data_IF_007932045282
#
_entry.id   IF_007932045282
#
_cell.length_a   1.000
_cell.length_b   1.000
_cell.length_c   1.000
_cell.angle_alpha   90.00
_cell.angle_beta   90.00
_cell.angle_gamma   90.00
#
_symmetry.space_group_name_H-M   'P 1'
#
loop_
_entity.id
_entity.type
_entity.pdbx_description
1 polymer ?
#
# COMPACT_ATOMS: atom_id res chain seq x y z
N UNK A 1 -29.91 -40.73 -23.11
CA UNK A 1 -30.06 -40.12 -21.29
C UNK A 1 -28.62 -40.12 -21.32
N UNK A 2 -27.76 -40.27 -21.85
CA UNK A 2 -26.52 -40.00 -21.98
C UNK A 2 -25.62 -38.74 -22.17
N UNK A 3 -26.79 -37.76 -23.02
CA UNK A 3 -26.09 -36.99 -23.27
C UNK A 3 -25.84 -35.67 -22.24
N UNK A 4 -27.09 -35.66 -21.60
CA UNK A 4 -27.08 -34.39 -20.84
C UNK A 4 -25.84 -34.83 -19.47
N UNK A 5 -25.91 -35.97 -19.05
CA UNK A 5 -24.64 -36.13 -17.76
C UNK A 5 -23.60 -35.43 -18.56
N UNK A 6 -22.75 -35.21 -19.60
CA UNK A 6 -21.29 -34.50 -20.25
C UNK A 6 -21.55 -33.28 -20.44
N UNK A 7 -22.55 -32.90 -20.51
CA UNK A 7 -22.91 -31.28 -20.19
C UNK A 7 -23.18 -30.44 -18.83
N UNK A 8 -23.02 -31.33 -17.80
CA UNK A 8 -23.15 -30.98 -16.25
C UNK A 8 -21.91 -30.97 -15.85
N UNK A 9 -20.77 -31.95 -16.48
CA UNK A 9 -19.48 -32.43 -16.04
C UNK A 9 -18.60 -31.09 -16.43
N UNK A 10 -18.93 -30.69 -17.87
CA UNK A 10 -17.90 -29.64 -18.34
C UNK A 10 -18.20 -28.02 -17.80
N UNK A 11 -19.72 -28.17 -17.19
CA UNK A 11 -20.04 -26.74 -16.78
C UNK A 11 -19.57 -26.19 -15.26
N UNK A 12 -18.94 -27.45 -14.36
CA UNK A 12 -18.51 -27.80 -13.08
C UNK A 12 -17.20 -27.97 -13.31
N UNK A 13 -16.34 -27.65 -14.44
CA UNK A 13 -14.97 -28.31 -14.89
C UNK A 13 -14.77 -26.89 -14.80
N UNK A 14 -15.18 -25.65 -16.03
CA UNK A 14 -15.34 -24.73 -15.95
C UNK A 14 -15.26 -23.34 -14.99
N UNK A 15 -16.15 -23.89 -13.92
CA UNK A 15 -16.30 -23.40 -12.99
C UNK A 15 -14.77 -22.99 -11.19
N UNK A 16 -14.12 -24.39 -11.97
CA UNK A 16 -12.72 -24.55 -11.00
C UNK A 16 -12.20 -23.79 -11.42
N UNK A 17 -11.43 -24.10 -12.44
CA UNK A 17 -10.32 -22.87 -13.45
C UNK A 17 -10.68 -21.73 -13.28
N UNK A 18 -11.21 -20.63 -13.62
CA UNK A 18 -11.61 -19.42 -12.73
C UNK A 18 -11.80 -19.30 -11.48
N UNK A 19 -11.71 -19.83 -10.54
CA UNK A 19 -11.30 -19.78 -9.22
C UNK A 19 -10.41 -19.71 -8.70
N UNK A 20 -9.48 -20.60 -9.80
CA UNK A 20 -7.61 -20.85 -9.13
C UNK A 20 -7.34 -19.47 -9.65
N UNK A 21 -7.71 -19.05 -11.13
CA UNK A 21 -7.02 -18.01 -11.97
C UNK A 21 -7.34 -16.76 -11.15
N UNK A 22 -8.55 -16.59 -10.25
CA UNK A 22 -9.04 -15.31 -9.67
C UNK A 22 -7.96 -15.41 -8.26
N UNK A 23 -7.67 -16.40 -7.57
CA UNK A 23 -7.16 -16.77 -6.16
C UNK A 23 -5.62 -16.24 -6.54
N UNK A 24 -5.10 -16.63 -7.64
CA UNK A 24 -3.64 -16.29 -7.96
C UNK A 24 -3.60 -15.04 -8.45
N UNK A 25 -4.13 -14.02 -9.22
CA UNK A 25 -4.50 -12.48 -8.96
C UNK A 25 -4.60 -11.73 -8.13
N UNK A 26 -5.62 -12.31 -7.04
CA UNK A 26 -5.65 -11.74 -5.71
C UNK A 26 -4.13 -11.35 -4.80
N UNK A 27 -3.10 -13.29 -4.97
CA UNK A 27 -1.68 -13.24 -4.28
C UNK A 27 -1.32 -12.34 -4.90
N UNK A 28 -1.27 -12.25 -6.27
CA UNK A 28 -0.03 -11.28 -6.79
C UNK A 28 -0.28 -9.81 -6.76
N UNK A 29 -1.65 -9.43 -6.57
CA UNK A 29 -1.85 -7.63 -6.56
C UNK A 29 -1.69 -7.87 -4.43
N UNK A 30 -2.02 -8.15 -4.08
CA UNK A 30 -1.45 -8.52 -2.44
C UNK A 30 0.06 -8.11 -2.52
N UNK A 31 0.72 -9.12 -3.42
CA UNK A 31 2.00 -9.08 -2.72
C UNK A 31 2.62 -7.37 -3.22
N UNK A 32 1.98 -7.14 -4.48
CA UNK A 32 2.32 -5.58 -4.97
C UNK A 32 2.26 -4.53 -3.63
N UNK A 33 1.12 -4.85 -3.43
CA UNK A 33 0.83 -4.20 -2.29
C UNK A 33 1.96 -3.92 -1.12
N UNK A 34 2.02 -5.45 -0.53
CA UNK A 34 3.03 -4.95 0.46
C UNK A 34 4.03 -4.46 -0.28
N UNK A 35 5.04 -5.15 -1.28
CA UNK A 35 6.15 -4.64 -2.17
C UNK A 35 5.99 -3.11 -2.15
N UNK A 36 4.71 -2.26 -2.16
CA UNK A 36 4.94 -1.02 -2.16
C UNK A 36 4.68 -0.37 -1.11
N UNK A 37 4.01 -0.99 -0.01
CA UNK A 37 4.32 -0.76 1.04
C UNK A 37 5.93 -0.54 2.10
N UNK A 38 6.51 -1.40 1.62
CA UNK A 38 7.90 -2.11 1.76
C UNK A 38 8.73 -0.84 1.36
N UNK A 39 9.26 -0.50 -0.10
CA UNK A 39 9.89 0.44 -0.86
C UNK A 39 9.38 1.86 -0.09
N UNK A 40 8.57 2.01 0.03
CA UNK A 40 7.87 3.30 0.63
C UNK A 40 8.23 3.64 1.91
N UNK A 41 8.21 3.00 2.49
CA UNK A 41 8.90 2.74 3.88
C UNK A 41 10.46 2.97 3.99
N UNK A 42 11.31 2.29 3.45
CA UNK A 42 12.48 2.34 3.23
C UNK A 42 12.83 3.80 3.00
N UNK A 43 12.04 3.88 1.90
CA UNK A 43 12.28 5.62 1.10
C UNK A 43 11.96 6.79 2.68
N UNK A 44 10.86 6.60 3.39
CA UNK A 44 10.80 7.25 4.51
C UNK A 44 11.51 7.48 5.36
N UNK A 45 12.06 6.53 5.94
CA UNK A 45 13.31 6.36 6.84
C UNK A 45 14.33 6.81 7.00
N UNK A 46 14.83 7.61 5.16
CA UNK A 46 15.90 8.13 5.15
C UNK A 46 15.78 9.48 5.42
N UNK A 47 14.46 10.08 5.26
CA UNK A 47 14.32 11.35 5.62
C UNK A 47 13.21 12.14 6.68
N UNK A 48 12.62 10.70 7.71
CA UNK A 48 12.30 10.67 8.61
C UNK A 48 12.81 9.54 9.46
N UNK A 49 13.67 9.83 9.69
CA UNK A 49 14.93 9.12 10.71
C UNK A 49 14.25 8.01 11.90
N UNK A 50 13.28 9.03 12.63
CA UNK A 50 12.64 8.80 13.60
C UNK A 50 11.45 8.30 13.80
N UNK A 51 10.67 8.15 12.40
CA UNK A 51 9.83 7.27 12.44
C UNK A 51 10.62 5.35 12.05
N UNK A 52 11.60 5.87 11.71
CA UNK A 52 12.33 4.17 11.69
C UNK A 52 12.38 3.77 13.48
N UNK A 53 12.96 4.26 13.87
CA UNK A 53 13.12 4.30 15.38
C UNK A 53 11.99 3.95 16.19
N UNK A 54 10.67 4.63 16.12
CA UNK A 54 9.40 4.49 16.14
C UNK A 54 8.95 3.08 15.95
N UNK A 55 9.74 2.65 15.12
CA UNK A 55 9.17 1.20 14.43
C UNK A 55 9.77 -0.19 14.68
N UNK A 56 11.00 0.58 15.91
CA UNK A 56 11.96 -0.32 16.20
C UNK A 56 13.06 -0.85 15.21
N UNK A 57 13.54 0.15 14.33
CA UNK A 57 14.56 0.16 13.48
C UNK A 57 15.43 1.04 13.74
N UNK A 58 16.64 0.39 14.08
CA UNK A 58 17.77 1.44 15.04
C UNK A 58 18.81 1.61 13.58
N UNK A 59 18.53 1.38 12.61
CA UNK A 59 19.67 2.17 11.46
C UNK A 59 19.69 3.33 11.52
N UNK A 60 18.80 3.86 11.91
CA UNK A 60 19.51 5.42 11.78
C UNK A 60 19.17 6.32 12.87
N UNK A 61 19.40 5.68 14.13
CA UNK A 61 19.67 6.11 15.54
C UNK A 61 20.49 7.40 15.55
N UNK A 62 21.45 7.66 14.89
CA UNK A 62 22.70 8.46 15.03
C UNK A 62 22.12 10.03 13.79
N UNK A 63 20.82 9.93 13.65
CA UNK A 63 20.12 10.66 12.59
C UNK A 63 19.38 11.56 13.37
N UNK A 64 18.85 12.98 13.64
CA UNK A 64 18.25 13.52 13.71
C UNK A 64 17.65 14.02 12.74
N UNK A 65 16.23 14.06 12.60
CA UNK A 65 15.03 14.78 11.69
C UNK A 65 14.75 16.45 11.73
N UNK A 66 15.04 16.57 10.70
CA UNK A 66 15.16 18.74 10.48
C UNK A 66 13.39 19.02 10.03
N UNK A 67 12.59 19.52 10.41
CA UNK A 67 11.87 19.81 10.47
C UNK A 67 11.41 21.46 9.95
N UNK A 68 12.43 21.66 9.11
CA UNK A 68 12.84 23.01 8.48
C UNK A 68 11.52 23.07 7.35
N UNK A 69 11.14 24.23 7.32
CA UNK A 69 10.10 24.56 6.27
C UNK A 69 10.48 23.57 4.91
N UNK A 70 12.12 24.02 4.58
CA UNK A 70 11.85 23.24 3.02
C UNK A 70 11.91 21.76 2.81
N UNK A 71 11.98 21.09 4.41
CA UNK A 71 12.30 19.52 4.76
C UNK A 71 10.67 19.04 4.73
N UNK A 72 10.14 20.15 5.16
CA UNK A 72 8.38 19.51 5.45
C UNK A 72 7.86 19.48 4.17
N UNK A 73 8.16 20.49 3.21
CA UNK A 73 7.68 20.55 1.75
C UNK A 73 8.14 19.29 1.28
N UNK A 74 9.36 19.22 0.86
CA UNK A 74 9.58 17.77 0.54
C UNK A 74 8.68 16.64 1.24
N UNK A 75 8.54 16.55 2.42
CA UNK A 75 7.59 15.45 3.01
C UNK A 75 5.97 15.46 2.75
N UNK A 76 6.01 16.11 2.25
CA UNK A 76 4.25 16.69 1.81
C UNK A 76 4.51 15.92 0.47
N UNK A 77 5.54 16.65 -0.22
CA UNK A 77 5.54 16.00 -1.56
C UNK A 77 6.10 14.47 -1.92
N UNK A 78 6.74 13.63 -0.74
CA UNK A 78 6.87 12.33 -1.10
C UNK A 78 5.26 11.74 -0.65
N UNK A 79 5.09 11.70 0.53
CA UNK A 79 3.82 11.08 0.66
C UNK A 79 2.10 11.41 -0.23
N UNK A 80 2.31 12.86 -1.18
CA UNK A 80 1.40 13.25 -2.13
C UNK A 80 1.41 12.00 -3.68
N UNK A 81 2.79 12.16 -3.55
CA UNK A 81 3.42 10.98 -4.64
C UNK A 81 3.08 9.65 -4.47
N UNK A 82 3.13 9.42 -3.47
CA UNK A 82 2.75 7.96 -2.91
C UNK A 82 1.57 7.69 -2.66
N UNK A 83 0.80 8.47 -2.45
CA UNK A 83 -0.78 8.19 -2.42
C UNK A 83 -1.34 8.30 -4.18
N UNK A 84 -0.70 9.07 -4.56
CA UNK A 84 -0.83 8.87 -6.00
C UNK A 84 -0.75 8.15 -6.65
N UNK A 85 0.35 7.04 -6.51
CA UNK A 85 1.12 5.74 -6.75
C UNK A 85 0.36 4.91 -6.27
N UNK A 86 -0.05 4.96 -5.18
CA UNK A 86 -0.72 4.00 -4.59
C UNK A 86 -1.78 3.87 -5.09
N UNK A 87 -2.74 4.35 -5.40
CA UNK A 87 -4.12 4.51 -6.59
C UNK A 87 -4.07 4.27 -7.69
N UNK A 88 -3.12 4.33 -8.63
CA UNK A 88 -3.12 4.19 -9.70
C UNK A 88 -2.35 2.88 -10.00
N UNK A 89 -1.01 2.08 -9.40
CA UNK A 89 -0.52 1.28 -9.18
C UNK A 89 -1.13 -0.01 -8.75
N UNK A 90 -1.96 0.32 -7.47
CA UNK A 90 -2.49 -1.07 -6.99
C UNK A 90 -3.87 -1.16 -7.30
N UNK A 91 -4.53 -2.13 -7.86
CA UNK A 91 -5.89 -2.83 -8.29
C UNK A 91 -6.60 -2.87 -7.17
N UNK A 92 -7.42 -2.13 -6.74
CA UNK A 92 -8.11 -2.50 -5.59
C UNK A 92 -8.93 -3.57 -6.04
N UNK A 93 -9.45 -3.73 -7.11
CA UNK A 93 -10.52 -4.50 -7.43
C UNK A 93 -10.10 -5.84 -7.07
N UNK A 94 -8.72 -6.11 -7.61
CA UNK A 94 -8.31 -7.28 -7.58
C UNK A 94 -7.37 -7.84 -6.18
N UNK A 95 -7.46 -6.61 -5.28
CA UNK A 95 -7.22 -7.60 -3.79
C UNK A 95 -7.97 -8.60 -2.87
N UNK A 96 -7.37 -9.44 -2.46
CA UNK A 96 -7.87 -10.05 -1.33
C UNK A 96 -8.73 -9.05 -0.54
N UNK A 97 -10.19 -9.66 0.39
CA UNK A 97 -10.60 -8.99 1.29
C UNK A 97 -9.77 -8.39 2.35
N UNK A 98 -8.45 -9.35 2.60
CA UNK A 98 -7.59 -8.32 3.62
C UNK A 98 -6.37 -6.93 3.13
N UNK A 99 -6.84 -7.62 1.99
CA UNK A 99 -5.45 -6.54 1.08
C UNK A 99 -6.55 -5.34 0.70
N UNK A 100 -7.85 -5.44 0.51
CA UNK A 100 -8.61 -4.25 0.49
C UNK A 100 -8.55 -3.25 1.62
N UNK A 101 -8.50 -4.39 3.03
CA UNK A 101 -8.18 -3.34 4.25
C UNK A 101 -6.81 -2.21 4.41
N UNK A 102 -5.96 -3.45 3.94
CA UNK A 102 -4.69 -3.24 4.31
C UNK A 102 -4.90 -1.72 3.57
N UNK A 103 -4.61 -1.73 2.18
CA UNK A 103 -4.60 -0.55 0.91
C UNK A 103 -5.49 0.71 1.57
N UNK A 104 -6.86 0.59 2.95
CA UNK A 104 -7.43 1.59 2.69
C UNK A 104 -6.79 1.88 3.73
N UNK A 105 -6.50 1.08 4.88
CA UNK A 105 -5.51 1.96 5.87
C UNK A 105 -4.41 2.82 5.66
N UNK A 106 -3.69 1.84 4.25
CA UNK A 106 -2.81 3.06 4.30
C UNK A 106 -2.97 4.17 3.41
N UNK A 107 -3.95 3.32 2.39
CA UNK A 107 -4.35 5.31 1.77
C UNK A 107 -4.75 6.46 3.03
N UNK A 108 -5.43 6.26 4.00
CA UNK A 108 -6.33 6.93 4.64
C UNK A 108 -4.80 7.67 5.44
N UNK A 109 -4.19 6.95 6.06
CA UNK A 109 -3.09 6.90 6.75
C UNK A 109 -1.73 8.50 5.88
N UNK A 110 -1.76 8.35 5.08
CA UNK A 110 -1.21 8.90 4.05
C UNK A 110 -2.21 10.62 3.72
N UNK A 111 -3.43 10.59 3.47
CA UNK A 111 -4.75 11.21 3.52
C UNK A 111 -4.52 12.01 4.75
N UNK A 112 -4.42 11.28 6.27
CA UNK A 112 -4.27 12.18 6.96
C UNK A 112 -2.69 12.71 7.48
N UNK A 113 -1.63 12.07 6.72
CA UNK A 113 -0.83 12.72 7.22
C UNK A 113 -0.17 14.37 6.18
N UNK A 114 -1.17 13.59 5.03
CA UNK A 114 -0.80 15.02 4.26
C UNK A 114 -1.45 16.30 4.44
N UNK A 115 -2.79 16.01 5.50
CA UNK A 115 -3.58 16.69 6.24
C UNK A 115 -2.93 17.48 7.30
N UNK A 116 -2.56 16.98 7.90
CA UNK A 116 -1.68 17.25 9.07
C UNK A 116 -0.10 18.39 8.52
N UNK A 117 0.49 17.69 7.56
CA UNK A 117 1.25 18.41 6.86
C UNK A 117 0.83 19.74 6.41
N UNK A 118 -0.77 20.03 5.90
CA UNK A 118 -0.99 21.08 5.74
C UNK A 118 -1.34 22.39 6.80
N UNK A 119 -2.03 21.49 7.92
CA UNK A 119 -2.38 22.27 8.61
C UNK A 119 -1.63 22.39 9.98
N UNK A 120 -0.63 21.56 10.23
CA UNK A 120 0.16 21.80 11.77
C UNK A 120 1.49 22.48 11.05
N UNK A 121 1.18 23.90 11.34
CA UNK A 121 2.55 24.75 11.31
C UNK A 121 3.46 25.29 12.45
N UNK A 122 3.46 24.30 13.34
CA UNK A 122 4.34 24.51 15.01
C UNK A 122 5.29 24.67 14.98
N UNK A 123 6.26 24.06 13.75
CA UNK A 123 7.61 23.96 13.79
C UNK A 123 8.05 24.36 12.55
N UNK A 124 7.20 25.29 11.73
CA UNK A 124 7.92 25.99 10.53
C UNK A 124 8.30 27.38 11.34
N UNK A 125 9.59 27.77 11.52
CA UNK A 125 10.24 28.77 11.95
C UNK A 125 11.20 29.24 10.65
#
# INVERSE_FOLDING_TARGET
MKLKLIVGSLFFFSMALCGDAMFNLQQDEDKKLVKFFDVMLEDEFKFRPMIATQLGDHRFDDKLENPSKENRELWKQFYKSSLEKLRSQIKQELLSASGKVDFKVLESNMERTLWLQEFNKTYEN
#
